data_IF_798249653856
#
_entry.id   IF_798249653856
#
_cell.length_a   1.000
_cell.length_b   1.000
_cell.length_c   1.000
_cell.angle_alpha   90.00
_cell.angle_beta   90.00
_cell.angle_gamma   90.00
#
_symmetry.space_group_name_H-M   'P 1'
#
loop_
_entity.id
_entity.type
_entity.pdbx_description
1 polymer ?
#
# COMPACT_ATOMS: atom_id res chain seq x y z
N UNK A 1 -7.02 13.95 8.69
CA UNK A 1 -7.89 13.81 7.72
C UNK A 1 -7.85 14.32 6.60
N UNK A 2 -7.39 13.28 5.81
CA UNK A 2 -7.37 13.83 4.22
C UNK A 2 -8.89 13.26 3.61
N UNK A 3 -9.51 14.16 3.15
CA UNK A 3 -10.65 13.01 1.75
C UNK A 3 -10.35 13.94 0.79
N UNK A 4 -10.86 13.06 0.10
CA UNK A 4 -10.45 13.49 -2.06
C UNK A 4 -11.85 13.13 -2.35
N UNK A 5 -12.33 13.63 -3.62
CA UNK A 5 -13.17 13.64 -4.06
C UNK A 5 -12.86 13.36 -5.54
N UNK A 6 -13.05 12.97 -6.83
CA UNK A 6 -12.77 12.58 -8.13
C UNK A 6 -13.65 12.15 -8.80
N UNK A 7 -14.31 13.21 -9.77
CA UNK A 7 -14.96 12.78 -10.91
C UNK A 7 -14.33 12.66 -12.34
N UNK A 8 -13.80 11.66 -12.58
CA UNK A 8 -13.69 12.00 -14.80
C UNK A 8 -15.20 11.17 -15.09
N UNK A 9 -15.35 12.08 -16.41
CA UNK A 9 -15.93 12.34 -16.83
C UNK A 9 -15.37 11.76 -18.56
N UNK A 10 -15.73 10.84 -19.75
CA UNK A 10 -14.89 10.36 -20.47
C UNK A 10 -15.46 10.08 -21.79
N UNK A 11 -15.13 9.88 -22.94
CA UNK A 11 -15.98 9.59 -24.30
C UNK A 11 -14.66 8.38 -24.34
N UNK A 12 -15.44 7.22 -24.61
CA UNK A 12 -14.85 5.81 -25.41
C UNK A 12 -15.30 5.94 -25.86
N UNK A 13 -14.20 5.22 -27.16
CA UNK A 13 -14.82 4.33 -28.27
C UNK A 13 -14.76 3.29 -28.20
N UNK A 14 -16.12 2.26 -28.41
CA UNK A 14 -15.69 0.77 -27.89
C UNK A 14 -16.27 -0.08 -29.34
N UNK A 15 -15.39 -0.81 -29.53
CA UNK A 15 -15.57 -1.80 -30.43
C UNK A 15 -16.82 -2.41 -30.06
N UNK A 16 -17.83 -2.84 -30.94
CA UNK A 16 -19.33 -4.08 -30.82
C UNK A 16 -18.54 -5.18 -31.28
N UNK A 17 -18.81 -6.19 -30.43
CA UNK A 17 -18.65 -8.01 -30.58
C UNK A 17 -18.85 -8.09 -31.96
N UNK A 18 -18.37 -9.10 -32.82
CA UNK A 18 -18.71 -9.18 -34.37
C UNK A 18 -18.69 -7.91 -35.48
N UNK A 19 -18.40 -6.83 -34.84
CA UNK A 19 -18.43 -5.98 -36.17
C UNK A 19 -17.33 -4.89 -36.16
N UNK A 20 -16.69 -4.35 -37.04
CA UNK A 20 -15.98 -3.34 -37.49
C UNK A 20 -16.00 -1.60 -36.48
N UNK A 21 -17.29 -1.71 -36.41
CA UNK A 21 -17.82 -0.23 -36.23
C UNK A 21 -17.10 -0.18 -34.36
N UNK A 22 -17.12 1.17 -34.37
CA UNK A 22 -16.94 1.61 -32.95
C UNK A 22 -17.69 2.42 -32.87
N UNK A 23 -18.55 2.02 -31.58
CA UNK A 23 -19.46 2.83 -30.56
C UNK A 23 -19.31 3.81 -29.84
N UNK A 24 -19.24 5.24 -29.68
CA UNK A 24 -19.09 6.22 -28.38
C UNK A 24 -19.93 5.81 -27.64
N UNK A 25 -19.34 5.86 -26.51
CA UNK A 25 -19.83 4.99 -25.21
C UNK A 25 -19.09 6.45 -24.20
N UNK A 26 -20.35 6.78 -23.41
CA UNK A 26 -20.06 7.77 -21.78
C UNK A 26 -19.60 7.17 -21.13
N UNK A 27 -18.73 6.95 -20.01
CA UNK A 27 -18.25 6.91 -19.31
C UNK A 27 -18.12 7.92 -17.69
N UNK A 28 -18.60 7.56 -17.05
CA UNK A 28 -18.54 8.26 -15.50
C UNK A 28 -17.84 7.68 -14.05
N UNK A 29 -17.13 7.95 -14.13
CA UNK A 29 -15.83 7.55 -12.82
C UNK A 29 -16.10 8.96 -11.56
N UNK A 30 -16.38 8.07 -10.64
CA UNK A 30 -16.56 8.80 -9.16
C UNK A 30 -15.30 7.61 -8.19
N UNK A 31 -14.78 8.28 -7.52
CA UNK A 31 -13.94 8.24 -6.45
C UNK A 31 -14.11 8.99 -5.00
N UNK A 32 -14.27 8.20 -4.29
CA UNK A 32 -14.31 9.00 -3.15
C UNK A 32 -13.55 8.02 -2.37
N UNK A 33 -12.60 9.32 -1.35
CA UNK A 33 -11.24 8.98 -0.82
C UNK A 33 -11.10 9.57 0.68
N UNK A 34 -11.00 8.64 2.18
CA UNK A 34 -10.78 9.74 2.98
C UNK A 34 -9.47 8.48 3.86
N UNK A 35 -8.81 9.43 4.18
CA UNK A 35 -7.36 9.11 5.06
C UNK A 35 -7.27 9.87 6.74
N UNK A 36 -7.37 9.05 7.46
CA UNK A 36 -7.39 9.21 8.71
C UNK A 36 -6.08 8.66 9.65
N UNK A 37 -5.15 9.47 10.35
CA UNK A 37 -3.45 9.04 10.66
C UNK A 37 -3.77 9.24 12.42
N UNK A 38 -3.19 8.92 12.90
CA UNK A 38 -3.62 9.30 14.38
C UNK A 38 -2.03 8.73 15.13
N UNK A 39 -1.53 9.85 15.60
CA UNK A 39 -0.27 9.88 15.75
C UNK A 39 -0.13 9.60 17.60
N UNK A 40 0.29 8.83 18.51
CA UNK A 40 -0.13 8.71 20.00
C UNK A 40 1.50 8.38 20.49
N UNK A 41 2.17 9.52 21.18
CA UNK A 41 3.03 9.31 21.49
C UNK A 41 3.05 9.18 23.18
N UNK A 42 3.47 8.38 23.73
CA UNK A 42 3.66 8.25 25.43
C UNK A 42 4.85 9.00 26.10
N UNK A 43 6.20 8.57 25.22
CA UNK A 43 7.50 8.93 25.56
C UNK A 43 7.75 9.15 24.62
N UNK A 44 9.57 9.39 24.79
CA UNK A 44 10.29 9.17 24.06
C UNK A 44 10.78 8.23 23.43
N UNK A 45 10.29 6.81 24.51
CA UNK A 45 10.36 5.73 24.26
C UNK A 45 9.75 5.09 23.30
N UNK A 46 8.41 5.35 23.08
CA UNK A 46 7.25 4.58 22.93
C UNK A 46 6.27 5.75 21.96
N UNK A 47 6.04 5.31 20.50
CA UNK A 47 5.27 6.26 19.62
C UNK A 47 4.73 4.99 18.54
N UNK A 48 3.15 5.56 18.21
CA UNK A 48 2.17 4.26 17.78
C UNK A 48 1.74 5.26 16.92
N UNK A 49 1.43 4.93 15.92
CA UNK A 49 0.70 5.33 14.51
C UNK A 49 -0.32 4.55 14.17
N UNK A 50 -1.92 4.94 14.21
CA UNK A 50 -2.80 4.47 13.98
C UNK A 50 -2.78 5.16 12.24
N UNK A 51 -3.25 4.09 11.47
CA UNK A 51 -3.77 4.39 10.08
C UNK A 51 -5.07 4.10 9.58
N UNK A 52 -6.27 4.27 8.94
CA UNK A 52 -6.80 3.99 8.38
C UNK A 52 -7.22 4.73 6.95
N UNK A 53 -7.61 4.17 5.82
CA UNK A 53 -7.97 4.80 4.85
C UNK A 53 -8.73 3.89 3.56
N UNK A 54 -9.47 4.53 3.30
CA UNK A 54 -10.52 3.78 1.87
C UNK A 54 -11.03 4.53 0.84
N UNK A 55 -11.32 3.83 -0.07
CA UNK A 55 -11.55 4.47 -1.40
C UNK A 55 -12.84 3.78 -1.77
N UNK A 56 -13.86 4.49 -2.52
CA UNK A 56 -14.99 4.01 -2.93
C UNK A 56 -15.26 3.94 -4.58
N UNK A 57 -15.23 3.39 -5.24
CA UNK A 57 -15.56 3.50 -7.21
C UNK A 57 -16.88 3.31 -7.26
N UNK A 58 -17.29 4.25 -7.95
CA UNK A 58 -18.47 4.16 -9.02
C UNK A 58 -18.41 4.40 -10.39
N UNK A 59 -18.01 3.45 -11.36
CA UNK A 59 -17.37 3.77 -12.66
C UNK A 59 -19.35 2.64 -13.39
N UNK A 60 -19.45 3.78 -13.83
CA UNK A 60 -20.72 3.61 -15.07
C UNK A 60 -20.23 3.63 -16.25
N UNK A 61 -20.73 3.00 -17.21
CA UNK A 61 -20.75 3.40 -18.87
C UNK A 61 -21.98 2.94 -19.25
N UNK A 62 -22.06 3.70 -20.70
CA UNK A 62 -23.24 3.65 -21.61
C UNK A 62 -23.16 2.72 -22.54
N UNK A 63 -21.92 1.79 -21.98
CA UNK A 63 -21.30 0.74 -23.11
C UNK A 63 -22.98 -0.45 -23.43
N UNK A 64 -22.97 -1.02 -24.27
CA UNK A 64 -23.96 -1.89 -23.96
C UNK A 64 -23.11 -3.30 -23.29
N UNK A 65 -23.93 -4.31 -22.00
CA UNK A 65 -23.45 -4.92 -21.72
C UNK A 65 -22.63 -4.84 -20.67
N UNK A 66 -22.14 -3.36 -19.97
CA UNK A 66 -21.60 -3.07 -19.23
C UNK A 66 -22.19 -2.87 -17.47
N UNK A 67 -21.87 -3.63 -16.77
CA UNK A 67 -22.47 -3.76 -15.66
C UNK A 67 -21.58 -2.76 -14.84
N UNK A 68 -22.92 -1.87 -14.01
CA UNK A 68 -21.84 -0.77 -12.89
C UNK A 68 -21.24 -1.30 -11.64
N UNK A 69 -20.25 -0.86 -11.84
CA UNK A 69 -19.16 -1.08 -10.89
C UNK A 69 -19.06 -0.43 -9.78
N UNK A 70 -19.21 -1.26 -8.55
CA UNK A 70 -18.92 -0.46 -7.14
C UNK A 70 -18.51 -0.65 -6.20
N UNK A 71 -17.34 -0.41 -6.08
CA UNK A 71 -16.25 -1.36 -5.53
C UNK A 71 -15.58 -0.24 -4.25
N UNK A 72 -14.81 -0.93 -3.20
CA UNK A 72 -14.44 -0.30 -2.37
C UNK A 72 -13.09 -0.63 -2.00
N UNK A 73 -11.79 -0.06 -1.77
CA UNK A 73 -10.61 -0.71 -1.24
C UNK A 73 -10.18 0.29 -0.03
N UNK A 74 -10.18 -0.43 1.05
CA UNK A 74 -9.78 0.01 1.89
C UNK A 74 -8.60 -0.96 3.02
N UNK A 75 -7.77 -0.05 4.17
CA UNK A 75 -6.39 -0.03 4.81
C UNK A 75 -6.89 0.23 6.10
N UNK A 76 -6.58 -0.82 7.21
CA UNK A 76 -5.77 -0.70 8.69
C UNK A 76 -4.95 -0.89 8.99
N UNK A 77 -4.17 0.06 9.72
CA UNK A 77 -2.43 -0.46 9.88
C UNK A 77 -2.19 0.51 11.46
N UNK A 78 -1.08 -0.59 12.36
CA UNK A 78 -0.81 0.42 13.20
C UNK A 78 0.60 -0.25 12.99
N UNK A 79 1.55 1.13 13.29
CA UNK A 79 2.95 1.34 13.12
C UNK A 79 3.49 1.83 14.69
N UNK A 80 4.30 1.11 15.08
CA UNK A 80 5.16 1.04 16.30
C UNK A 80 6.15 0.82 16.21
N UNK A 81 7.04 2.40 17.28
CA UNK A 81 8.50 2.43 17.32
C UNK A 81 8.43 2.22 19.11
N UNK A 82 9.54 1.42 19.17
CA UNK A 82 9.66 1.14 20.64
C UNK A 82 11.40 0.95 20.95
N UNK A 83 11.74 1.89 21.30
CA UNK A 83 13.14 1.88 22.09
C UNK A 83 12.89 0.80 23.45
N UNK A 84 13.46 -0.70 23.57
CA UNK A 84 13.74 -1.36 24.44
C UNK A 84 14.86 -1.66 25.41
N UNK A 85 14.80 -2.39 26.02
CA UNK A 85 16.44 -1.85 27.32
C UNK A 85 17.61 -2.45 26.34
N UNK A 86 18.86 -1.71 26.62
CA UNK A 86 19.79 -1.36 25.71
C UNK A 86 20.31 -0.85 24.72
N UNK A 87 19.21 -0.09 24.62
CA UNK A 87 19.02 0.24 23.20
C UNK A 87 18.57 0.19 21.89
N UNK A 88 18.06 -1.61 22.02
CA UNK A 88 17.35 -1.74 21.36
C UNK A 88 16.25 -0.92 20.69
N UNK A 89 16.21 -0.57 19.11
CA UNK A 89 14.95 -0.13 18.70
C UNK A 89 14.23 -1.28 18.11
N UNK A 90 12.89 -1.07 18.57
CA UNK A 90 11.96 -1.95 17.28
C UNK A 90 10.96 -1.13 16.89
N UNK A 91 11.18 -1.65 15.42
CA UNK A 91 10.17 -0.84 14.35
C UNK A 91 9.11 -1.71 13.96
N UNK A 92 8.14 -1.69 14.27
CA UNK A 92 7.15 -2.81 13.46
C UNK A 92 5.54 -2.01 12.49
N UNK A 93 5.37 -2.38 12.30
CA UNK A 93 4.13 -2.12 11.25
C UNK A 93 3.40 -3.40 10.72
N UNK A 94 1.86 -3.32 10.91
CA UNK A 94 0.88 -4.65 10.52
C UNK A 94 -0.13 -3.74 9.59
N UNK A 95 -0.40 -3.85 8.38
CA UNK A 95 -1.35 -3.30 7.79
C UNK A 95 -2.33 -4.09 6.80
N UNK A 96 -3.44 -4.50 7.21
CA UNK A 96 -4.50 -5.13 6.27
C UNK A 96 -4.87 -4.17 5.15
N UNK A 97 -5.05 -4.76 3.58
CA UNK A 97 -5.53 -4.21 2.96
C UNK A 97 -6.90 -5.00 2.54
N UNK A 98 -7.93 -4.45 1.97
CA UNK A 98 -9.16 -5.52 1.53
C UNK A 98 -9.71 -4.13 0.49
N UNK A 99 -10.14 -5.52 -0.50
CA UNK A 99 -11.00 -5.05 -1.16
C UNK A 99 -12.01 -6.01 -1.35
N UNK A 100 -13.28 -5.46 -1.71
CA UNK A 100 -14.61 -5.67 -1.83
C UNK A 100 -15.41 -4.92 -3.42
N UNK A 101 -16.44 -5.73 -4.11
CA UNK A 101 -17.40 -5.50 -4.60
C UNK A 101 -17.22 -5.32 -5.90
N UNK A 102 -16.05 -5.95 -6.01
CA UNK A 102 -15.25 -6.26 -7.79
C UNK A 102 -16.31 -7.69 -8.37
N UNK A 103 -16.58 -7.68 -9.64
CA UNK A 103 -17.21 -8.66 -9.99
C UNK A 103 -16.60 -10.03 -9.99
N UNK A 104 -15.13 -9.73 -10.60
CA UNK A 104 -14.21 -11.02 -9.97
C UNK A 104 -14.02 -11.27 -8.86
N UNK A 105 -13.97 -12.49 -8.33
CA UNK A 105 -13.96 -13.23 -7.22
C UNK A 105 -12.23 -12.93 -6.77
N UNK A 106 -11.88 -12.59 -7.44
CA UNK A 106 -10.10 -12.93 -7.10
C UNK A 106 -9.49 -11.89 -6.67
N UNK A 107 -10.60 -10.23 -7.25
CA UNK A 107 -10.21 -8.99 -6.94
C UNK A 107 -10.56 -8.78 -5.51
N UNK A 108 -11.68 -9.79 -4.96
CA UNK A 108 -11.84 -9.42 -3.29
C UNK A 108 -10.99 -9.72 -2.34
N UNK A 109 -9.95 -9.78 -1.88
CA UNK A 109 -8.65 -9.84 -1.21
C UNK A 109 -8.93 -9.25 0.48
N UNK A 110 -8.25 -9.92 0.98
CA UNK A 110 -7.71 -9.37 2.52
C UNK A 110 -6.17 -9.49 2.66
N UNK A 111 -5.55 -9.20 2.65
CA UNK A 111 -4.33 -9.52 2.90
C UNK A 111 -3.31 -8.72 3.68
N UNK A 112 -2.77 -9.14 4.69
CA UNK A 112 -1.93 -8.51 5.91
C UNK A 112 -0.64 -8.61 6.15
N UNK A 113 -0.21 -7.52 6.21
CA UNK A 113 1.55 -7.43 5.34
C UNK A 113 1.92 -6.98 6.75
N UNK A 114 2.96 -7.85 7.19
CA UNK A 114 3.52 -7.66 8.91
C UNK A 114 4.76 -7.30 8.22
N UNK A 115 5.74 -6.03 8.71
CA UNK A 115 7.01 -5.83 8.71
C UNK A 115 8.05 -5.74 10.16
N UNK A 116 8.73 -5.90 10.49
CA UNK A 116 9.56 -5.83 12.01
C UNK A 116 10.93 -5.47 11.61
N UNK A 117 11.76 -4.49 12.33
CA UNK A 117 13.18 -4.35 12.05
C UNK A 117 13.21 -4.03 13.65
N UNK A 118 14.38 -4.72 14.00
CA UNK A 118 15.50 -4.69 15.19
C UNK A 118 16.59 -3.95 15.18
N UNK A 119 17.18 -2.61 15.69
CA UNK A 119 18.15 -2.16 15.16
C UNK A 119 18.54 -1.66 16.60
N UNK A 120 20.51 -1.69 16.54
CA UNK A 120 20.99 -1.57 17.65
C UNK A 120 22.20 -0.86 17.16
N UNK A 121 22.57 0.12 17.94
CA UNK A 121 24.38 0.87 17.67
C UNK A 121 25.05 0.77 18.46
N UNK A 122 26.17 0.27 18.51
CA UNK A 122 27.67 -0.42 19.59
C UNK A 122 28.27 0.40 18.74
N UNK A 123 29.69 0.42 19.34
CA UNK A 123 30.91 0.86 19.42
C UNK A 123 30.68 2.41 19.71
N UNK A 124 30.26 2.79 20.30
CA UNK A 124 29.88 4.71 20.67
C UNK A 124 29.38 5.08 19.41
N UNK A 125 28.64 4.37 18.87
CA UNK A 125 27.56 4.86 17.48
C UNK A 125 28.57 4.74 16.18
N UNK A 126 29.80 3.74 15.93
CA UNK A 126 30.39 3.98 14.84
C UNK A 126 29.97 2.41 14.20
N UNK A 127 28.86 1.80 14.57
CA UNK A 127 28.39 0.22 14.32
C UNK A 127 26.92 0.46 14.21
N UNK A 128 26.22 -0.14 13.42
CA UNK A 128 24.70 -0.01 13.57
C UNK A 128 24.12 -1.61 12.65
N UNK A 129 23.93 -2.21 13.54
CA UNK A 129 23.18 -3.43 12.99
C UNK A 129 22.04 -3.75 13.45
N UNK A 130 20.96 -4.28 12.20
CA UNK A 130 20.19 -4.37 11.94
C UNK A 130 19.27 -5.53 11.34
N UNK A 131 18.21 -6.23 11.86
CA UNK A 131 17.86 -7.23 11.82
C UNK A 131 15.71 -6.78 10.71
N UNK A 132 15.84 -7.60 9.47
CA UNK A 132 14.62 -6.77 9.19
C UNK A 132 14.21 -8.32 8.66
N UNK A 133 12.53 -8.16 9.43
CA UNK A 133 11.64 -9.27 8.61
C UNK A 133 10.62 -8.48 7.37
N UNK A 134 10.42 -9.21 6.55
CA UNK A 134 9.55 -8.35 5.86
C UNK A 134 8.40 -9.21 5.17
N UNK A 135 7.37 -9.20 5.15
CA UNK A 135 5.88 -9.83 4.97
C UNK A 135 5.97 -10.53 5.58
N UNK A 136 5.86 -10.76 6.78
CA UNK A 136 6.53 -12.19 7.75
C UNK A 136 5.22 -13.22 7.71
N UNK A 137 3.88 -12.59 7.11
CA UNK A 137 3.06 -13.52 7.03
C UNK A 137 2.88 -13.95 5.06
N UNK A 138 3.60 -13.52 5.01
CA UNK A 138 3.52 -13.56 3.16
C UNK A 138 2.20 -13.31 2.48
N UNK A 139 1.64 -12.38 2.20
CA UNK A 139 0.31 -12.69 2.30
C UNK A 139 0.73 -11.38 1.43
N UNK A 140 1.64 -10.55 0.59
CA UNK A 140 1.88 -9.75 -0.09
C UNK A 140 1.20 -9.91 -1.36
N UNK A 141 1.01 -9.80 -2.31
CA UNK A 141 0.17 -9.73 -3.51
C UNK A 141 0.93 -8.82 -4.35
N UNK A 142 1.81 -9.92 -5.56
CA UNK A 142 2.27 -9.81 -6.31
C UNK A 142 1.65 -9.05 -7.68
N UNK A 143 0.30 -9.19 -7.84
CA UNK A 143 -0.92 -9.22 -8.74
C UNK A 143 -1.52 -7.49 -8.45
N UNK A 144 -1.35 -6.85 -9.31
CA UNK A 144 -2.37 -5.68 -9.16
C UNK A 144 -3.22 -5.76 -10.10
N UNK A 145 -4.36 -5.15 -9.89
CA UNK A 145 -5.37 -5.26 -10.59
C UNK A 145 -5.48 -3.76 -10.97
N UNK A 146 -5.86 -2.88 -12.03
CA UNK A 146 -6.85 -1.55 -12.17
C UNK A 146 -7.96 -1.98 -12.92
N UNK A 147 -8.91 -1.48 -12.34
CA UNK A 147 -10.35 -1.71 -13.53
C UNK A 147 -10.45 -0.05 -13.99
N UNK A 148 -11.31 -0.06 -14.98
CA UNK A 148 -11.57 1.13 -15.61
C UNK A 148 -13.03 0.60 -16.73
N UNK A 149 -13.58 1.58 -17.13
CA UNK A 149 -14.36 1.65 -17.98
C UNK A 149 -14.42 0.46 -19.80
N UNK A 150 -13.25 0.63 -19.87
CA UNK A 150 -12.83 -0.21 -21.04
C UNK A 150 -12.53 -1.38 -20.51
N UNK A 151 -12.18 -2.06 -19.44
CA UNK A 151 -11.86 -3.04 -18.99
C UNK A 151 -11.02 -3.73 -17.97
N UNK A 152 -10.30 -4.85 -17.36
CA UNK A 152 -9.25 -4.99 -16.49
C UNK A 152 -7.86 -4.84 -17.05
N UNK A 153 -7.19 -4.51 -16.14
CA UNK A 153 -5.57 -4.61 -16.51
C UNK A 153 -4.62 -5.82 -15.32
N UNK A 154 -4.34 -6.38 -15.32
CA UNK A 154 -3.30 -7.22 -14.84
C UNK A 154 -2.10 -7.04 -15.24
N UNK A 155 -1.45 -7.02 -13.98
CA UNK A 155 -0.01 -6.44 -13.65
C UNK A 155 0.64 -7.21 -12.94
N UNK A 156 1.37 -8.13 -13.73
CA UNK A 156 2.05 -9.04 -12.33
C UNK A 156 3.73 -8.94 -12.26
N UNK A 157 3.87 -8.27 -11.06
CA UNK A 157 5.83 -7.92 -10.66
C UNK A 157 5.91 -9.16 -9.65
N UNK A 158 7.17 -9.95 -10.14
CA UNK A 158 8.37 -10.74 -9.82
C UNK A 158 8.89 -10.07 -8.50
N UNK A 159 8.31 -10.23 -7.34
CA UNK A 159 8.74 -9.40 -6.21
C UNK A 159 9.18 -10.89 -4.63
N UNK A 160 10.40 -10.43 -4.89
CA UNK A 160 10.73 -11.83 -2.94
C UNK A 160 9.57 -11.13 -1.79
N UNK A 161 8.67 -12.55 -1.73
CA UNK A 161 7.36 -12.23 -0.94
C UNK A 161 7.75 -12.26 0.22
N UNK A 162 8.50 -12.41 1.23
CA UNK A 162 8.85 -12.95 2.69
C UNK A 162 10.34 -13.11 2.38
N UNK A 163 10.99 -12.16 3.22
CA UNK A 163 12.57 -12.33 3.58
C UNK A 163 12.92 -11.63 5.06
N UNK A 164 14.24 -12.27 5.07
CA UNK A 164 14.63 -11.66 6.55
C UNK A 164 16.26 -10.66 6.07
N UNK A 165 16.65 -9.78 6.45
CA UNK A 165 17.83 -9.11 5.77
C UNK A 165 18.16 -8.90 7.36
N UNK A 166 19.91 -9.23 7.30
CA UNK A 166 20.62 -8.52 8.60
C UNK A 166 21.54 -7.51 7.49
N UNK A 167 21.66 -6.25 8.17
CA UNK A 167 22.51 -5.38 7.48
C UNK A 167 23.22 -4.28 8.69
N UNK A 168 24.73 -4.42 8.42
CA UNK A 168 25.53 -4.33 9.00
C UNK A 168 25.77 -2.44 8.77
N UNK A 169 26.12 -1.04 9.26
CA UNK A 169 26.19 -0.29 8.86
C UNK A 169 27.81 0.42 9.57
N UNK A 170 28.79 0.88 8.86
CA UNK A 170 30.07 1.18 9.77
C UNK A 170 30.32 2.42 9.15
N UNK A 171 30.51 3.53 10.67
CA UNK A 171 30.70 5.41 10.32
C UNK A 171 31.88 5.25 10.51
N UNK A 172 32.69 5.72 9.19
CA UNK A 172 34.37 6.09 9.72
C UNK A 172 34.09 7.67 9.62
N UNK A 173 34.97 8.15 10.74
CA UNK A 173 34.74 9.28 11.28
C UNK A 173 36.28 9.79 10.88
N UNK A 174 36.86 10.36 9.87
CA UNK A 174 38.19 10.83 9.60
C UNK A 174 37.98 12.35 10.08
N UNK A 175 38.47 12.38 10.84
CA UNK A 175 38.56 13.74 11.14
C UNK A 175 39.93 14.55 10.32
N UNK A 176 40.46 15.39 8.96
CA UNK A 176 41.36 15.44 8.40
C UNK A 176 42.14 16.14 9.78
N UNK A 177 43.47 16.16 9.78
CA UNK A 177 44.53 16.86 10.99
C UNK A 177 44.43 18.42 10.08
N UNK A 178 43.76 19.51 10.82
CA UNK A 178 44.24 20.72 10.65
C UNK A 178 45.90 20.97 10.45
N UNK A 179 46.49 20.79 9.67
CA UNK A 179 47.60 21.48 9.37
C UNK A 179 47.89 22.93 9.82
#
# INVERSE_FOLDING_TARGET
NNFSTNYNHSVDMASIAGSTESQRSIVNNWEFGDELKVNYRLNDNYEFTFHTGGKYYLINSERVGFEKIKASDYNIGLNAQIVLPWELQLTTDITMFARRGYQQTEMNTTDWIWNVQLARTFLKGHLTAKLQGFDLLQQLSNTRYVINSQGRTESWNNSIPRYVMLSLAWKFNINPKKK
#
